data_IF_918842640454
#
_entry.id   IF_918842640454
#
_cell.length_a   1.000
_cell.length_b   1.000
_cell.length_c   1.000
_cell.angle_alpha   90.00
_cell.angle_beta   90.00
_cell.angle_gamma   90.00
#
_symmetry.space_group_name_H-M   'P 1'
#
loop_
_entity.id
_entity.type
_entity.pdbx_description
1 polymer ?
#
# COMPACT_ATOMS: atom_id res chain seq x y z
N UNK A 1 21.59 -71.30 -3.69
CA UNK A 1 22.65 -70.05 -3.71
C UNK A 1 21.72 -68.89 -4.22
N UNK A 2 21.24 -67.86 -3.80
CA UNK A 2 21.30 -66.41 -3.79
C UNK A 2 20.16 -66.12 -4.44
N UNK A 3 18.93 -65.82 -3.69
CA UNK A 3 18.61 -64.36 -3.32
C UNK A 3 18.67 -63.42 -4.25
N UNK A 4 17.33 -62.62 -4.09
CA UNK A 4 17.42 -61.31 -4.75
C UNK A 4 15.95 -60.41 -5.93
N UNK A 5 14.89 -60.85 -4.58
CA UNK A 5 13.87 -59.94 -5.69
C UNK A 5 13.93 -58.55 -5.55
N UNK A 6 14.52 -57.71 -6.70
CA UNK A 6 14.84 -56.37 -6.38
C UNK A 6 13.33 -55.56 -6.23
N UNK A 7 13.04 -55.01 -5.38
CA UNK A 7 11.55 -54.19 -5.12
C UNK A 7 11.70 -52.75 -6.22
N UNK A 8 10.98 -52.67 -6.75
CA UNK A 8 9.76 -51.31 -6.82
C UNK A 8 10.18 -50.09 -5.91
N UNK A 9 10.77 -48.75 -6.34
CA UNK A 9 10.74 -47.71 -5.50
C UNK A 9 9.74 -47.13 -6.24
N UNK A 10 8.54 -47.30 -5.02
CA UNK A 10 7.89 -46.12 -5.26
C UNK A 10 8.48 -44.47 -3.98
N UNK A 11 9.06 -43.62 -5.11
CA UNK A 11 9.64 -42.47 -4.46
C UNK A 11 7.99 -41.55 -4.06
N UNK A 12 8.75 -40.99 -2.58
CA UNK A 12 7.56 -39.79 -1.73
C UNK A 12 7.37 -39.20 -2.77
N UNK A 13 5.99 -38.82 -2.93
CA UNK A 13 5.46 -36.73 -3.44
C UNK A 13 5.20 -36.56 -2.27
N UNK A 14 6.37 -36.07 -0.93
CA UNK A 14 6.17 -36.05 0.07
C UNK A 14 6.65 -34.06 0.40
N UNK A 15 5.01 -33.71 0.23
CA UNK A 15 5.00 -32.40 1.63
C UNK A 15 6.29 -31.55 1.28
N UNK A 16 5.66 -29.98 0.33
CA UNK A 16 6.74 -29.27 0.20
C UNK A 16 6.08 -28.07 -0.09
N UNK A 17 4.77 -28.42 0.53
CA UNK A 17 3.77 -27.15 0.96
C UNK A 17 3.65 -26.47 2.28
N UNK A 18 4.02 -26.41 3.01
CA UNK A 18 4.29 -25.44 4.38
C UNK A 18 5.22 -24.39 4.20
N UNK A 19 6.05 -24.44 3.65
CA UNK A 19 7.30 -23.75 3.40
C UNK A 19 6.92 -22.25 2.83
N UNK A 20 6.40 -22.39 1.49
CA UNK A 20 6.23 -21.93 0.99
C UNK A 20 4.90 -20.47 1.47
N UNK A 21 4.33 -20.13 2.23
CA UNK A 21 3.10 -19.64 3.23
C UNK A 21 4.10 -18.80 4.48
N UNK A 22 5.08 -19.09 4.55
CA UNK A 22 5.84 -18.16 5.60
C UNK A 22 6.57 -16.96 4.64
N UNK A 23 7.29 -17.38 3.95
CA UNK A 23 7.88 -16.14 2.87
C UNK A 23 6.87 -15.01 2.40
N UNK A 24 5.61 -15.20 2.37
CA UNK A 24 4.92 -14.20 1.85
C UNK A 24 4.36 -12.83 3.05
N UNK A 25 4.66 -13.42 4.08
CA UNK A 25 4.43 -12.57 5.61
C UNK A 25 5.80 -12.18 5.98
N UNK A 26 6.27 -11.12 5.61
CA UNK A 26 7.67 -10.10 5.87
C UNK A 26 7.82 -9.99 7.17
N UNK A 27 8.93 -9.62 7.72
CA UNK A 27 8.84 -9.56 9.09
C UNK A 27 8.25 -7.85 9.69
N UNK A 28 6.88 -8.09 8.97
CA UNK A 28 6.40 -6.10 9.69
C UNK A 28 6.44 -6.22 11.01
N UNK A 29 6.79 -5.07 11.38
CA UNK A 29 6.97 -4.81 12.89
C UNK A 29 5.98 -5.24 13.73
N UNK A 30 5.33 -5.25 14.24
CA UNK A 30 4.56 -5.36 16.05
C UNK A 30 3.88 -4.30 15.98
N UNK A 31 2.90 -3.74 16.03
CA UNK A 31 2.50 -2.54 16.59
C UNK A 31 2.77 -1.81 14.84
N UNK A 32 2.63 -1.79 13.63
CA UNK A 32 2.52 -0.77 12.85
C UNK A 32 1.72 -1.52 11.90
N UNK A 33 0.81 -0.88 11.42
CA UNK A 33 -0.06 -0.94 10.34
C UNK A 33 0.60 -1.35 8.94
N UNK A 34 -0.45 -2.35 8.47
CA UNK A 34 -0.07 -2.97 7.21
C UNK A 34 -0.12 -1.95 5.90
N UNK A 35 0.13 -1.31 5.08
CA UNK A 35 0.28 -1.42 3.86
C UNK A 35 0.02 -1.36 3.18
N UNK A 36 -1.38 -1.55 1.82
CA UNK A 36 -1.62 -2.63 1.01
C UNK A 36 -1.30 -1.72 -0.49
N UNK A 37 0.03 -1.43 -1.31
CA UNK A 37 0.16 -0.54 -2.41
C UNK A 37 -0.70 -1.15 -3.93
N UNK A 38 -1.40 0.44 -3.65
CA UNK A 38 -2.28 -0.06 -5.05
C UNK A 38 -1.43 0.64 -6.47
N UNK A 39 -0.58 1.39 -5.77
CA UNK A 39 -0.02 1.86 -7.48
C UNK A 39 1.54 2.19 -6.50
N UNK A 40 3.09 1.90 -7.13
CA UNK A 40 4.47 2.29 -6.72
C UNK A 40 4.99 2.47 -8.52
N UNK A 41 5.10 3.97 -8.74
CA UNK A 41 5.78 4.29 -9.59
C UNK A 41 7.15 3.32 -9.68
N UNK A 42 8.19 3.87 -8.24
CA UNK A 42 9.05 3.42 -8.62
C UNK A 42 9.51 1.69 -8.88
N UNK A 43 8.42 0.94 -8.57
CA UNK A 43 8.68 -0.45 -8.91
C UNK A 43 8.52 -0.84 -10.14
N UNK A 44 8.21 0.56 -11.16
CA UNK A 44 8.83 -0.22 -12.84
C UNK A 44 9.44 -0.19 -13.02
N UNK A 45 10.36 -0.78 -14.19
CA UNK A 45 11.91 -0.01 -14.58
C UNK A 45 11.15 0.05 -16.12
N UNK A 46 10.21 -0.25 -16.50
CA UNK A 46 9.64 -0.19 -17.78
C UNK A 46 8.60 1.09 -17.87
N UNK A 47 8.21 1.63 -19.37
CA UNK A 47 7.12 2.81 -19.31
C UNK A 47 6.01 2.93 -18.80
N UNK A 48 5.92 3.74 -17.80
CA UNK A 48 4.96 3.79 -16.98
C UNK A 48 3.35 4.12 -17.97
N UNK A 49 3.58 4.85 -18.78
CA UNK A 49 2.05 5.22 -20.02
C UNK A 49 1.51 5.70 -19.50
N UNK A 50 1.78 6.59 -18.53
CA UNK A 50 0.59 7.36 -18.11
C UNK A 50 0.52 8.53 -19.45
N UNK A 51 -0.88 9.12 -19.33
CA UNK A 51 -1.20 9.63 -20.53
C UNK A 51 -1.31 11.39 -20.48
N UNK A 52 -0.52 12.26 -20.64
CA UNK A 52 -0.16 13.58 -20.85
C UNK A 52 -1.05 14.13 -21.66
N UNK A 53 -1.84 15.46 -21.34
CA UNK A 53 -2.52 16.27 -22.38
C UNK A 53 -1.79 17.99 -21.71
N UNK A 54 -1.89 18.80 -22.88
CA UNK A 54 -1.09 17.96 -24.40
C UNK A 54 0.21 16.99 -23.82
N UNK A 55 0.53 16.29 -25.20
CA UNK A 55 1.02 15.35 -25.28
C UNK A 55 2.54 16.07 -24.79
N UNK A 56 2.63 17.65 -25.24
CA UNK A 56 3.87 18.19 -25.18
C UNK A 56 3.85 19.01 -23.51
N UNK A 57 3.32 18.48 -22.75
CA UNK A 57 3.18 19.01 -21.15
C UNK A 57 4.20 18.30 -19.92
N UNK A 58 3.37 17.19 -19.66
CA UNK A 58 4.66 16.50 -18.79
C UNK A 58 5.36 15.26 -20.10
N UNK A 59 6.45 15.28 -19.18
CA UNK A 59 7.03 14.62 -20.09
C UNK A 59 8.10 13.09 -19.20
N UNK A 60 8.36 11.59 -19.84
CA UNK A 60 8.65 10.86 -19.20
C UNK A 60 10.04 10.92 -19.45
N UNK A 61 10.57 10.37 -18.10
CA UNK A 61 12.45 10.86 -18.34
C UNK A 61 12.50 9.62 -17.32
N UNK A 62 14.04 9.31 -17.87
CA UNK A 62 14.62 8.36 -16.70
C UNK A 62 15.03 8.96 -15.67
N UNK A 63 15.06 8.72 -14.55
CA UNK A 63 16.41 9.33 -13.15
C UNK A 63 16.46 7.90 -12.53
N UNK A 64 16.84 8.35 -11.04
CA UNK A 64 17.53 7.29 -10.18
C UNK A 64 17.01 7.49 -8.92
N UNK A 65 16.53 6.74 -8.50
CA UNK A 65 16.52 7.03 -6.91
C UNK A 65 17.48 6.95 -5.54
N UNK A 66 17.35 7.20 -4.64
CA UNK A 66 18.15 7.29 -3.78
C UNK A 66 19.18 5.89 -3.15
N UNK A 67 18.97 5.03 -3.75
CA UNK A 67 19.44 3.47 -3.62
C UNK A 67 20.20 3.22 -5.68
N UNK A 68 20.24 4.55 -6.12
CA UNK A 68 20.90 4.29 -7.21
C UNK A 68 20.04 3.29 -8.33
N UNK A 69 19.14 3.23 -7.94
CA UNK A 69 18.38 2.46 -9.05
C UNK A 69 17.55 3.01 -10.21
N UNK A 70 18.05 2.58 -11.69
CA UNK A 70 17.09 3.45 -12.62
C UNK A 70 15.45 3.44 -11.99
N UNK A 71 14.98 4.50 -12.22
CA UNK A 71 13.91 4.58 -12.04
C UNK A 71 12.87 5.68 -13.18
N UNK A 72 11.44 5.48 -13.48
CA UNK A 72 11.09 6.29 -14.41
C UNK A 72 9.77 7.39 -13.69
N UNK A 73 10.24 8.96 -14.29
CA UNK A 73 9.73 10.04 -13.86
C UNK A 73 9.03 10.78 -14.76
N UNK A 74 8.39 11.76 -14.44
CA UNK A 74 7.49 12.76 -14.75
C UNK A 74 8.53 14.17 -14.48
N UNK A 75 8.38 14.88 -15.67
CA UNK A 75 8.49 16.34 -15.72
C UNK A 75 7.61 17.22 -16.87
N UNK A 76 7.65 18.61 -16.18
CA UNK A 76 7.19 19.74 -16.51
C UNK A 76 7.74 20.75 -16.40
N UNK A 77 8.44 21.99 -16.95
CA UNK A 77 9.15 22.93 -17.13
C UNK A 77 9.04 23.76 -17.90
N UNK A 78 7.41 24.43 -18.46
CA UNK A 78 7.01 24.93 -19.36
C UNK A 78 6.47 26.71 -18.37
N UNK A 79 7.74 27.04 -17.90
CA UNK A 79 7.76 28.51 -16.59
C UNK A 79 7.35 29.50 -17.95
N UNK A 80 8.06 29.78 -18.91
CA UNK A 80 7.98 30.83 -19.94
C UNK A 80 6.42 30.90 -20.37
N UNK A 81 5.23 30.82 -20.83
CA UNK A 81 4.37 30.42 -21.61
C UNK A 81 3.31 30.98 -20.45
N UNK A 82 2.24 32.00 -20.48
CA UNK A 82 1.36 31.74 -19.78
C UNK A 82 0.54 30.79 -19.30
N UNK A 83 -0.54 30.57 -19.10
CA UNK A 83 -2.03 30.29 -19.27
C UNK A 83 -1.91 28.56 -19.54
N UNK A 84 -0.69 28.26 -18.77
CA UNK A 84 -0.50 26.35 -18.60
C UNK A 84 -1.50 25.76 -17.93
N UNK A 85 -2.07 25.07 -18.46
CA UNK A 85 -2.54 23.58 -18.08
C UNK A 85 -2.39 22.19 -18.65
N UNK A 86 -1.17 21.82 -18.17
CA UNK A 86 -0.50 20.74 -17.97
C UNK A 86 -1.07 19.44 -17.32
N UNK A 87 -1.60 18.42 -18.07
CA UNK A 87 -2.62 17.31 -16.77
C UNK A 87 -1.64 16.06 -17.78
N UNK A 88 -1.46 15.59 -16.72
CA UNK A 88 -0.57 13.88 -16.49
C UNK A 88 -2.10 13.47 -15.71
N UNK A 89 -2.01 11.77 -16.75
CA UNK A 89 -3.06 11.27 -15.67
C UNK A 89 -2.65 9.80 -15.61
N UNK A 90 -2.59 9.00 -14.79
CA UNK A 90 -2.15 7.47 -14.46
C UNK A 90 -2.88 6.43 -14.90
N UNK A 91 -2.49 5.10 -15.29
CA UNK A 91 -3.58 4.46 -15.96
C UNK A 91 -4.16 4.17 -14.42
N UNK A 92 -5.38 3.20 -14.70
CA UNK A 92 -6.46 2.96 -13.78
C UNK A 92 -6.29 2.02 -12.30
N UNK A 93 -6.30 2.44 -11.22
CA UNK A 93 -5.86 2.52 -9.62
C UNK A 93 -7.13 1.20 -9.24
N UNK A 94 -6.97 -0.11 -9.49
CA UNK A 94 -7.48 -0.44 -8.63
C UNK A 94 -7.89 -0.07 -6.69
N UNK A 95 -9.27 0.09 -6.26
CA UNK A 95 -9.12 0.54 -5.25
C UNK A 95 -9.20 -0.58 -4.11
N UNK A 96 -9.20 -1.87 -4.37
CA UNK A 96 -9.16 -2.93 -3.72
C UNK A 96 -10.48 -2.99 -2.74
N UNK A 97 -9.93 -3.64 -1.51
CA UNK A 97 -11.06 -3.35 -0.14
C UNK A 97 -10.98 -1.56 0.31
N UNK A 98 -10.01 -1.06 -0.03
CA UNK A 98 -9.63 0.20 0.64
C UNK A 98 -10.28 1.43 0.25
N UNK A 99 -11.27 1.88 1.28
CA UNK A 99 -12.31 2.93 0.98
C UNK A 99 -11.42 4.42 1.69
N UNK A 100 -10.48 4.72 2.20
CA UNK A 100 -9.38 5.61 2.55
C UNK A 100 -8.54 5.05 2.02
N UNK A 101 -7.70 5.84 1.21
CA UNK A 101 -6.28 6.04 0.06
C UNK A 101 -5.28 7.03 0.66
N UNK A 102 -4.24 6.30 0.76
CA UNK A 102 -3.05 7.63 0.98
C UNK A 102 -2.78 7.36 -0.19
N UNK A 103 -1.68 9.32 -0.81
CA UNK A 103 -1.35 9.19 -2.12
C UNK A 103 -0.21 10.20 -1.62
N UNK A 104 0.72 9.36 -1.59
CA UNK A 104 2.47 9.74 -1.43
C UNK A 104 3.27 9.91 -2.58
N UNK A 105 3.42 11.37 -2.52
CA UNK A 105 4.36 11.96 -3.77
C UNK A 105 5.63 12.52 -3.63
N UNK A 106 6.54 11.58 -4.52
CA UNK A 106 7.86 12.28 -3.69
C UNK A 106 8.28 13.41 -5.45
N UNK A 107 8.57 14.72 -4.95
CA UNK A 107 8.94 15.61 -6.31
C UNK A 107 9.79 16.65 -6.11
N UNK A 108 10.25 17.17 -7.09
CA UNK A 108 11.40 18.53 -7.04
C UNK A 108 10.59 19.15 -7.63
N UNK A 109 10.92 20.66 -7.30
CA UNK A 109 10.28 21.65 -7.46
C UNK A 109 11.46 22.91 -7.61
N UNK A 110 11.61 23.61 -8.96
CA UNK A 110 12.60 24.53 -9.09
C UNK A 110 12.15 26.15 -8.52
N UNK A 111 12.23 26.74 -7.46
CA UNK A 111 12.14 28.01 -7.28
C UNK A 111 12.17 28.85 -8.30
N UNK A 112 10.86 30.00 -8.40
CA UNK A 112 10.61 30.56 -9.48
C UNK A 112 11.74 31.87 -9.80
N UNK A 113 12.05 32.25 -8.33
CA UNK A 113 12.84 33.29 -8.39
C UNK A 113 14.19 33.22 -9.06
N UNK A 114 14.76 31.25 -9.18
CA UNK A 114 16.07 31.14 -9.78
C UNK A 114 15.95 30.64 -11.61
N UNK A 115 14.55 31.32 -12.18
CA UNK A 115 14.27 31.28 -13.43
C UNK A 115 14.11 32.48 -14.15
N UNK A 116 15.46 32.96 -14.81
CA UNK A 116 15.51 34.57 -15.39
C UNK A 116 14.57 34.23 -16.55
N UNK A 117 13.38 35.60 -16.52
CA UNK A 117 12.21 35.63 -17.71
C UNK A 117 10.79 34.12 -17.25
N UNK A 118 11.07 34.10 -16.25
CA UNK A 118 9.41 33.69 -16.09
C UNK A 118 8.62 34.52 -14.80
N UNK A 119 9.00 35.19 -14.53
CA UNK A 119 8.69 36.02 -13.36
C UNK A 119 7.08 36.86 -13.92
N UNK A 120 6.09 36.15 -13.24
CA UNK A 120 4.56 36.58 -13.65
C UNK A 120 3.76 35.51 -14.37
N UNK A 121 4.54 34.51 -14.44
CA UNK A 121 4.05 33.29 -14.77
C UNK A 121 4.08 32.08 -14.21
N UNK A 122 5.50 31.73 -13.65
CA UNK A 122 5.78 31.61 -13.26
C UNK A 122 5.05 30.55 -11.88
N UNK A 123 4.99 29.53 -11.37
CA UNK A 123 4.15 28.94 -9.80
C UNK A 123 4.83 28.01 -9.29
N UNK A 124 4.51 27.68 -7.96
CA UNK A 124 5.53 26.99 -7.15
C UNK A 124 4.60 25.82 -6.58
N UNK A 125 3.48 25.47 -7.10
CA UNK A 125 2.77 24.59 -6.93
C UNK A 125 2.05 23.57 -8.31
N UNK A 126 1.83 22.71 -7.79
CA UNK A 126 0.87 22.16 -8.71
C UNK A 126 -0.47 20.88 -8.37
N UNK A 127 -1.44 20.74 -8.97
CA UNK A 127 -2.70 20.44 -8.37
C UNK A 127 -3.22 18.87 -8.34
N UNK A 128 -3.07 18.51 -7.77
CA UNK A 128 -4.17 17.27 -7.57
C UNK A 128 -5.50 16.89 -7.86
N UNK A 129 -5.82 15.58 -8.36
CA UNK A 129 -7.06 15.16 -8.74
C UNK A 129 -7.01 13.63 -8.80
N UNK A 130 -8.47 13.60 -8.54
CA UNK A 130 -8.71 12.10 -8.38
C UNK A 130 -10.00 12.26 -9.77
N UNK A 131 -10.33 10.61 -10.05
CA UNK A 131 -11.97 10.80 -10.59
C UNK A 131 -12.32 8.87 -10.62
N UNK A 132 -13.32 9.06 -9.47
CA UNK A 132 -13.79 7.40 -9.67
C UNK A 132 -14.37 7.06 -10.80
N UNK A 133 -13.90 5.82 -10.99
CA UNK A 133 -14.66 5.01 -12.51
C UNK A 133 -15.11 3.45 -12.07
N UNK A 134 -15.78 2.94 -12.28
CA UNK A 134 -16.53 1.44 -12.41
C UNK A 134 -15.26 0.74 -13.01
N UNK A 135 -14.83 1.06 -13.84
CA UNK A 135 -13.60 0.24 -14.69
C UNK A 135 -12.70 1.45 -15.88
N UNK A 136 -11.10 0.76 -16.14
CA UNK A 136 -10.78 1.56 -17.20
C UNK A 136 -10.99 2.54 -17.55
N UNK A 137 -10.94 3.69 -18.04
CA UNK A 137 -11.42 4.39 -18.82
C UNK A 137 -10.36 4.21 -20.65
N UNK A 138 -9.34 3.87 -20.19
CA UNK A 138 -8.35 3.77 -21.14
C UNK A 138 -7.56 5.09 -21.41
N UNK A 139 -6.41 5.47 -22.66
CA UNK A 139 -5.86 6.76 -22.18
C UNK A 139 -6.35 7.41 -23.27
N UNK A 140 -7.59 8.37 -22.85
CA UNK A 140 -8.13 8.82 -23.00
C UNK A 140 -8.31 10.59 -22.10
N UNK A 141 -8.68 11.28 -22.84
CA UNK A 141 -8.86 12.77 -21.52
C UNK A 141 -10.41 12.52 -20.79
N UNK A 142 -10.05 13.15 -19.82
CA UNK A 142 -11.54 13.04 -18.90
C UNK A 142 -12.33 13.95 -19.64
N UNK A 143 -13.49 13.93 -20.32
CA UNK A 143 -14.02 15.34 -21.13
C UNK A 143 -15.05 16.14 -20.09
N UNK A 144 -14.77 17.24 -20.53
CA UNK A 144 -15.06 18.17 -19.88
C UNK A 144 -16.80 18.30 -19.94
N UNK A 145 -17.41 17.83 -19.26
CA UNK A 145 -18.44 17.15 -19.43
C UNK A 145 -19.30 15.48 -18.99
N UNK A 146 -18.34 14.67 -18.29
CA UNK A 146 -18.73 13.76 -17.58
C UNK A 146 -18.03 14.20 -15.82
N UNK A 147 -18.49 12.63 -15.53
CA UNK A 147 -17.51 13.06 -13.94
C UNK A 147 -16.83 13.59 -13.91
N UNK A 148 -17.16 14.53 -13.24
CA UNK A 148 -15.58 16.02 -13.09
C UNK A 148 -14.55 15.68 -12.19
N UNK A 149 -13.43 15.84 -12.20
CA UNK A 149 -12.29 15.14 -11.53
C UNK A 149 -12.49 15.91 -9.83
N UNK A 150 -12.05 15.69 -8.83
CA UNK A 150 -12.00 16.12 -7.99
C UNK A 150 -10.97 16.93 -7.60
N UNK A 151 -10.61 17.58 -7.20
CA UNK A 151 -9.41 18.09 -6.41
C UNK A 151 -9.12 17.56 -5.19
N UNK A 152 -8.31 17.13 -4.93
CA UNK A 152 -7.87 16.63 -3.94
C UNK A 152 -7.06 18.06 -3.38
N UNK A 153 -6.32 18.05 -3.28
CA UNK A 153 -5.17 19.78 -2.99
C UNK A 153 -4.32 20.54 -4.34
N UNK A 154 -3.95 21.48 -3.38
CA UNK A 154 -3.08 22.17 -4.32
C UNK A 154 -1.41 21.86 -3.33
N UNK A 155 -0.28 21.19 -4.18
CA UNK A 155 0.58 20.67 -3.79
C UNK A 155 1.72 21.66 -3.59
N UNK A 156 2.84 22.11 -2.61
CA UNK A 156 3.90 22.84 -2.51
C UNK A 156 4.71 21.92 -2.09
N UNK A 157 6.28 22.85 -2.49
CA UNK A 157 7.32 22.20 -1.85
C UNK A 157 7.25 22.69 -0.33
N UNK A 158 8.22 21.96 0.67
CA UNK A 158 8.78 22.34 1.85
C UNK A 158 10.12 22.86 1.28
N UNK A 159 10.73 22.54 0.68
CA UNK A 159 12.12 22.93 0.25
C UNK A 159 12.23 23.10 -1.50
N UNK A 160 12.28 23.90 -2.06
CA UNK A 160 12.72 24.40 -3.38
C UNK A 160 13.94 24.45 -3.72
N UNK A 161 14.69 24.04 -4.58
CA UNK A 161 15.94 24.12 -5.34
C UNK A 161 16.11 25.45 -6.16
N UNK A 162 17.37 26.28 -6.09
CA UNK A 162 17.29 27.37 -6.70
C UNK A 162 19.06 26.69 -7.66
N UNK A 163 19.64 27.72 -8.52
CA UNK A 163 20.54 27.85 -9.55
C UNK A 163 21.72 27.56 -8.99
N UNK A 164 21.96 28.17 -7.51
CA UNK A 164 22.91 27.55 -6.64
C UNK A 164 23.09 25.93 -6.30
N UNK A 165 21.92 25.72 -5.81
CA UNK A 165 21.88 23.97 -5.88
C UNK A 165 21.96 23.34 -6.79
N UNK A 166 21.90 23.93 -8.25
CA UNK A 166 21.94 22.82 -9.37
C UNK A 166 23.54 23.11 -9.56
N UNK A 167 24.09 24.02 -9.45
CA UNK A 167 25.77 23.65 -9.58
C UNK A 167 26.29 23.03 -8.16
N UNK A 168 25.96 22.58 -7.71
CA UNK A 168 26.48 21.95 -6.40
C UNK A 168 25.97 20.52 -6.62
N UNK A 169 24.63 20.35 -7.71
CA UNK A 169 23.58 19.20 -7.88
C UNK A 169 23.28 18.33 -6.89
N UNK A 170 22.47 19.69 -6.62
CA UNK A 170 21.59 19.24 -4.82
C UNK A 170 20.39 19.51 -5.45
N UNK A 171 19.71 18.50 -5.90
CA UNK A 171 18.47 18.32 -6.22
C UNK A 171 17.42 18.31 -4.66
N UNK A 172 16.73 19.24 -4.07
CA UNK A 172 15.69 18.76 -3.22
C UNK A 172 14.68 17.81 -3.31
N UNK A 173 14.69 17.20 -2.71
CA UNK A 173 13.14 15.81 -2.44
C UNK A 173 12.14 16.60 -1.49
N UNK A 174 10.92 16.63 -2.23
CA UNK A 174 10.01 16.94 -1.06
C UNK A 174 8.88 15.17 -1.07
N UNK A 175 8.64 15.64 0.33
CA UNK A 175 7.62 14.13 0.14
C UNK A 175 6.24 14.80 0.81
N UNK A 176 5.06 15.01 0.10
CA UNK A 176 3.42 14.93 0.41
C UNK A 176 2.90 13.83 0.41
N UNK A 177 1.79 13.77 1.42
CA UNK A 177 1.23 12.70 1.78
C UNK A 177 -0.62 12.99 1.57
N UNK A 178 -1.05 13.01 0.76
CA UNK A 178 -2.77 13.10 0.73
C UNK A 178 -3.64 11.89 1.28
N UNK A 179 -4.61 12.45 1.55
CA UNK A 179 -6.03 11.30 1.85
C UNK A 179 -7.45 11.73 0.91
N UNK A 180 -7.56 9.71 0.56
CA UNK A 180 -8.77 10.31 -0.78
C UNK A 180 -9.40 9.64 0.30
N UNK A 181 -11.19 10.25 0.59
CA UNK A 181 -11.71 9.27 0.64
C UNK A 181 -13.17 9.61 1.41
N UNK A 182 -14.36 8.87 1.53
CA UNK A 182 -14.25 7.24 1.01
C UNK A 182 -14.68 7.23 -0.28
N UNK A 183 -13.78 6.23 -1.03
CA UNK A 183 -14.45 5.81 -2.77
C UNK A 183 -15.82 5.11 -2.30
N UNK A 184 -16.03 4.85 -3.05
CA UNK A 184 -17.33 4.32 -3.29
C UNK A 184 -17.31 3.42 -4.65
N UNK A 185 -16.57 3.61 -5.92
CA UNK A 185 -15.94 2.78 -6.90
C UNK A 185 -15.14 1.63 -7.35
N UNK A 186 -15.33 1.10 -7.75
CA UNK A 186 -14.19 -0.13 -8.34
C UNK A 186 -12.83 0.16 -8.33
N UNK A 187 -12.30 1.91 -9.05
CA UNK A 187 -11.16 2.24 -8.84
C UNK A 187 -11.14 3.58 -8.89
N UNK A 188 -10.18 4.00 -9.37
CA UNK A 188 -9.81 5.64 -9.74
C UNK A 188 -8.70 5.65 -10.72
N UNK A 189 -8.76 7.00 -11.41
CA UNK A 189 -7.58 7.56 -11.74
C UNK A 189 -6.99 8.66 -11.19
N UNK A 190 -5.93 8.94 -10.61
CA UNK A 190 -4.96 10.01 -9.90
C UNK A 190 -4.54 10.58 -11.59
N UNK A 191 -4.75 12.65 -11.25
CA UNK A 191 -4.34 13.49 -12.49
C UNK A 191 -3.45 14.70 -11.80
N UNK A 192 -2.82 15.06 -12.32
CA UNK A 192 -1.89 15.93 -11.83
C UNK A 192 -1.86 16.85 -12.90
N UNK A 193 -2.03 18.34 -12.51
CA UNK A 193 -2.33 19.44 -13.46
C UNK A 193 -1.22 20.38 -12.74
N UNK A 194 -0.23 20.95 -13.86
CA UNK A 194 0.71 21.78 -14.40
C UNK A 194 0.08 23.15 -14.59
N UNK A 195 0.20 24.17 -14.12
CA UNK A 195 -0.63 25.92 -14.25
C UNK A 195 0.30 26.96 -14.60
N UNK A 196 1.63 26.18 -14.59
CA UNK A 196 3.35 26.98 -14.75
C UNK A 196 4.14 27.02 -13.65
N UNK A 197 4.72 25.51 -13.24
CA UNK A 197 5.58 25.48 -12.51
C UNK A 197 6.81 24.62 -12.93
N UNK A 198 8.15 24.73 -12.24
CA UNK A 198 8.73 23.53 -12.66
C UNK A 198 9.06 22.31 -11.73
N UNK A 199 8.05 21.19 -11.73
CA UNK A 199 8.22 20.08 -11.15
C UNK A 199 8.78 18.64 -12.07
N UNK A 200 9.46 18.21 -11.13
CA UNK A 200 9.55 16.34 -11.30
C UNK A 200 8.83 15.76 -10.39
N UNK A 201 7.43 14.93 -10.62
CA UNK A 201 7.33 13.96 -10.18
C UNK A 201 8.10 12.71 -10.09
N UNK A 202 8.67 11.90 -8.87
CA UNK A 202 10.11 11.72 -8.60
C UNK A 202 9.28 10.13 -8.54
N UNK A 203 8.08 9.98 -7.59
CA UNK A 203 7.03 8.79 -7.15
C UNK A 203 5.56 9.51 -7.09
N UNK A 204 5.16 8.70 -7.32
CA UNK A 204 3.76 8.26 -6.86
C UNK A 204 3.39 6.73 -6.14
N UNK A 205 3.24 6.65 -4.86
CA UNK A 205 3.22 5.63 -4.20
C UNK A 205 1.49 5.76 -3.68
N UNK A 206 0.85 5.17 -3.99
CA UNK A 206 -0.79 5.31 -3.47
C UNK A 206 -0.91 3.47 -2.48
N UNK A 207 -1.69 3.91 -2.01
CA UNK A 207 -1.72 2.35 -0.49
C UNK A 207 -2.87 2.62 0.16
N UNK A 208 -3.74 2.10 1.24
CA UNK A 208 -4.38 1.70 2.40
C UNK A 208 -3.97 1.28 3.18
N UNK A 209 -4.49 1.59 4.35
CA UNK A 209 -4.30 0.47 5.71
C UNK A 209 -4.73 -0.16 6.18
N UNK A 210 -4.51 -1.50 6.61
CA UNK A 210 -5.42 -2.50 6.75
C UNK A 210 -4.75 -3.19 8.25
N UNK A 211 -5.66 -3.54 9.05
CA UNK A 211 -5.04 -4.31 10.07
C UNK A 211 -4.32 -5.87 9.73
N UNK A 212 -3.15 -5.89 9.81
CA UNK A 212 -2.49 -7.56 9.71
C UNK A 212 -3.14 -8.64 9.80
N UNK A 213 -3.52 -9.71 9.65
CA UNK A 213 -3.69 -10.90 9.91
C UNK A 213 -3.17 -11.38 11.39
N UNK A 214 -3.45 -11.84 12.56
CA UNK A 214 -2.89 -12.43 13.59
C UNK A 214 -3.69 -13.16 14.31
N UNK A 215 -3.11 -13.86 14.95
CA UNK A 215 -3.61 -14.54 16.31
C UNK A 215 -3.99 -13.94 17.27
N UNK A 216 -4.71 -13.98 18.34
CA UNK A 216 -4.58 -13.66 19.42
C UNK A 216 -5.74 -14.16 20.69
N UNK A 217 -5.00 -15.32 21.20
CA UNK A 217 -5.72 -15.74 22.87
C UNK A 217 -6.25 -16.95 22.06
N UNK A 218 -5.35 -17.89 21.33
CA UNK A 218 -6.37 -19.22 19.93
C UNK A 218 -7.30 -18.52 19.40
N UNK A 219 -7.54 -17.26 18.63
CA UNK A 219 -8.67 -16.85 17.88
C UNK A 219 -7.38 -16.48 16.84
N UNK A 220 -7.89 -16.62 15.15
CA UNK A 220 -7.54 -16.29 14.18
C UNK A 220 -8.48 -15.42 14.21
N UNK A 221 -7.58 -13.89 13.28
CA UNK A 221 -8.37 -12.45 12.77
C UNK A 221 -7.56 -12.43 11.49
N UNK A 222 -8.84 -12.35 10.37
CA UNK A 222 -8.13 -12.31 8.73
C UNK A 222 -7.82 -10.75 8.79
N UNK A 223 -6.96 -10.59 7.66
CA UNK A 223 -6.67 -9.17 7.53
C UNK A 223 -8.12 -8.30 6.84
N UNK A 224 -7.96 -7.31 7.98
CA UNK A 224 -9.22 -6.30 7.42
C UNK A 224 -8.67 -5.13 7.54
N UNK A 225 -9.54 -4.45 6.36
CA UNK A 225 -9.16 -2.98 5.67
C UNK A 225 -9.70 -1.91 6.86
N UNK A 226 -8.56 -1.41 6.95
CA UNK A 226 -9.21 0.11 7.88
C UNK A 226 -10.15 0.76 7.33
N UNK A 227 -11.21 1.49 7.88
CA UNK A 227 -12.46 2.30 7.53
C UNK A 227 -12.14 3.64 7.14
N UNK A 228 -13.27 4.06 6.41
CA UNK A 228 -12.84 5.73 5.83
C UNK A 228 -13.16 6.74 7.14
N UNK A 229 -13.68 6.86 8.49
CA UNK A 229 -13.64 7.46 9.06
C UNK A 229 -12.91 6.88 10.63
N UNK A 230 -12.52 8.47 11.17
CA UNK A 230 -11.01 8.30 11.72
C UNK A 230 -11.67 7.57 13.21
N UNK A 231 -12.97 8.37 13.75
CA UNK A 231 -13.58 7.55 14.98
C UNK A 231 -14.26 6.00 15.05
N UNK A 232 -14.20 5.56 13.39
CA UNK A 232 -15.02 4.87 13.30
C UNK A 232 -13.66 2.98 13.67
N UNK A 233 -14.48 1.83 14.50
CA UNK A 233 -14.05 0.94 14.60
C UNK A 233 -14.44 0.16 14.08
N UNK A 234 -13.40 -1.02 13.22
CA UNK A 234 -14.38 -2.45 12.50
C UNK A 234 -14.49 -3.70 13.61
N UNK A 235 -15.45 -3.30 14.26
CA UNK A 235 -15.65 -5.18 14.60
C UNK A 235 -15.32 -6.13 14.30
N UNK A 236 -14.72 -7.31 14.66
CA UNK A 236 -14.17 -8.37 13.38
C UNK A 236 -14.32 -9.27 14.79
N UNK A 237 -15.02 -10.59 14.31
CA UNK A 237 -15.49 -11.75 15.10
C UNK A 237 -14.06 -12.77 14.73
N UNK A 238 -12.87 -13.35 15.21
CA UNK A 238 -12.21 -14.31 15.39
C UNK A 238 -12.77 -15.54 15.45
N UNK A 239 -11.96 -16.22 14.47
CA UNK A 239 -12.03 -17.73 14.37
C UNK A 239 -11.21 -18.51 15.25
N UNK A 240 -12.00 -19.38 16.14
CA UNK A 240 -10.89 -20.14 16.75
C UNK A 240 -9.76 -21.27 15.90
N UNK A 241 -8.42 -21.29 16.44
CA UNK A 241 -7.17 -21.59 15.81
C UNK A 241 -7.67 -23.64 15.94
N UNK A 242 -7.34 -24.34 15.02
CA UNK A 242 -7.80 -25.76 14.99
C UNK A 242 -7.21 -26.37 16.44
N UNK A 243 -8.56 -27.35 16.70
CA UNK A 243 -8.25 -28.18 18.02
C UNK A 243 -8.51 -27.08 19.25
N UNK A 244 -9.28 -25.77 19.01
CA UNK A 244 -9.85 -25.15 20.27
C UNK A 244 -11.20 -24.74 19.88
N UNK A 245 -11.68 -24.09 20.77
CA UNK A 245 -13.32 -23.85 21.30
C UNK A 245 -13.64 -22.66 21.77
N UNK A 246 -14.63 -22.05 21.85
CA UNK A 246 -14.69 -20.73 22.00
C UNK A 246 -16.09 -21.04 23.39
N UNK A 247 -15.87 -20.11 24.32
CA UNK A 247 -16.90 -19.76 25.26
C UNK A 247 -18.64 -19.70 24.38
N UNK A 248 -19.25 -20.60 24.64
CA UNK A 248 -20.57 -20.41 23.83
C UNK A 248 -21.58 -18.91 24.12
N UNK A 249 -21.46 -18.55 22.87
CA UNK A 249 -22.54 -16.91 23.35
C UNK A 249 -21.47 -15.53 23.11
N UNK A 250 -20.12 -16.52 23.40
CA UNK A 250 -19.04 -15.45 24.23
C UNK A 250 -17.90 -15.35 22.95
N UNK A 251 -18.21 -15.33 21.31
CA UNK A 251 -16.89 -15.36 20.22
C UNK A 251 -16.39 -14.33 20.73
N UNK A 252 -14.31 -14.81 20.09
CA UNK A 252 -13.34 -13.53 20.25
C UNK A 252 -13.67 -12.50 19.62
N UNK A 253 -13.42 -11.26 19.94
CA UNK A 253 -13.67 -10.05 18.71
C UNK A 253 -12.64 -9.43 18.97
N UNK A 254 -12.25 -8.72 18.23
CA UNK A 254 -11.15 -7.21 17.79
C UNK A 254 -11.27 -6.05 17.02
N UNK A 255 -11.37 -4.98 17.31
CA UNK A 255 -11.29 -3.74 16.43
C UNK A 255 -10.02 -3.28 15.76
N UNK A 256 -10.38 -3.12 14.41
CA UNK A 256 -9.39 -2.62 13.43
C UNK A 256 -9.80 -1.22 13.66
N UNK A 257 -9.05 -0.54 13.93
CA UNK A 257 -8.84 1.26 13.76
C UNK A 257 -8.33 1.82 12.69
N UNK A 258 -8.67 2.85 12.24
CA UNK A 258 -8.61 3.57 10.83
C UNK A 258 -7.05 3.76 10.84
N UNK A 259 -6.20 4.19 12.16
CA UNK A 259 -4.78 3.95 11.46
C UNK A 259 -3.92 1.96 10.66
N UNK A 260 -4.93 1.51 11.00
CA UNK A 260 -4.53 0.44 10.43
C UNK A 260 -4.18 -0.43 11.56
N UNK A 261 -4.07 -0.17 13.08
CA UNK A 261 -3.85 -0.81 14.15
C UNK A 261 -4.97 -1.95 14.86
N UNK A 262 -4.79 -2.84 15.46
CA UNK A 262 -5.80 -3.97 16.02
C UNK A 262 -5.52 -3.33 17.52
N UNK A 263 -7.03 -2.88 17.93
CA UNK A 263 -7.10 -2.99 19.46
C UNK A 263 -7.33 -3.73 20.34
N UNK A 264 -7.25 -4.28 21.53
CA UNK A 264 -7.52 -5.05 22.72
C UNK A 264 -8.40 -6.32 22.69
N UNK A 265 -8.58 -7.32 22.17
CA UNK A 265 -9.34 -8.66 21.96
C UNK A 265 -9.85 -8.60 22.87
N UNK A 266 -11.44 -9.23 22.88
CA UNK A 266 -12.81 -9.51 24.06
C UNK A 266 -12.88 -11.02 23.60
N UNK A 267 -12.66 -11.30 24.73
CA UNK A 267 -12.64 -12.95 24.86
C UNK A 267 -11.41 -13.87 24.30
N UNK A 268 -11.28 -14.87 24.72
CA UNK A 268 -10.36 -16.26 23.62
C UNK A 268 -10.98 -17.63 23.79
N UNK A 269 -10.05 -18.59 22.79
CA UNK A 269 -10.65 -19.73 22.71
C UNK A 269 -9.51 -20.10 23.91
N UNK A 270 -10.12 -22.20 23.82
CA UNK A 270 -9.79 -22.74 24.52
C UNK A 270 -9.22 -24.00 23.62
N UNK A 271 -8.01 -24.38 24.00
CA UNK A 271 -7.27 -26.14 23.39
C UNK A 271 -8.54 -26.92 23.92
N UNK A 272 -9.05 -27.90 23.08
CA UNK A 272 -10.04 -28.64 23.28
C UNK A 272 -9.36 -29.92 23.93
N UNK A 273 -10.23 -30.85 24.57
CA UNK A 273 -9.26 -32.29 25.69
C UNK A 273 -8.24 -32.93 24.54
N UNK A 274 -7.30 -32.94 24.98
CA UNK A 274 -6.20 -33.73 24.53
C UNK A 274 -5.13 -32.98 23.89
N UNK A 275 -5.11 -31.72 23.86
CA UNK A 275 -4.35 -30.66 23.19
C UNK A 275 -4.11 -29.49 24.23
N UNK A 276 -2.85 -28.68 24.34
CA UNK A 276 -2.23 -27.97 25.08
C UNK A 276 -1.94 -26.93 24.33
N UNK A 277 -2.19 -25.45 24.92
CA UNK A 277 -1.68 -24.43 24.80
C UNK A 277 -0.19 -24.33 24.41
N UNK A 278 0.41 -23.82 22.63
CA UNK A 278 1.91 -23.51 22.66
C UNK A 278 2.26 -22.47 21.50
N UNK A 279 2.25 -21.28 22.12
CA UNK A 279 2.02 -19.89 21.75
C UNK A 279 0.77 -19.80 21.04
N UNK A 280 0.80 -19.39 19.87
CA UNK A 280 -0.41 -19.42 18.80
C UNK A 280 -1.16 -20.59 18.22
N UNK A 281 -1.20 -21.55 19.34
CA UNK A 281 -1.38 -22.91 18.32
C UNK A 281 -1.65 -23.71 19.54
N UNK A 282 -2.72 -24.70 19.60
CA UNK A 282 -2.76 -26.14 20.11
C UNK A 282 -2.42 -27.11 19.63
N UNK A 283 -0.87 -27.92 20.36
CA UNK A 283 -0.58 -28.81 19.82
C UNK A 283 -1.28 -30.32 20.48
N UNK A 284 -0.86 -31.40 20.17
CA UNK A 284 -1.81 -32.77 20.64
C UNK A 284 -1.07 -32.69 22.21
N UNK A 285 -1.11 -33.64 23.51
CA UNK A 285 -0.14 -33.76 24.58
C UNK A 285 0.02 -34.98 24.02
N UNK A 286 1.38 -35.66 23.62
CA UNK A 286 2.20 -36.75 23.74
C UNK A 286 2.18 -37.42 24.96
N UNK A 287 1.91 -39.08 24.79
CA UNK A 287 1.87 -39.78 25.62
C UNK A 287 2.41 -40.25 26.82
N UNK A 288 3.68 -39.27 26.33
CA UNK A 288 4.61 -39.13 27.48
C UNK A 288 4.67 -37.74 28.56
N UNK A 289 3.80 -36.56 27.99
CA UNK A 289 3.18 -35.83 29.33
C UNK A 289 2.12 -35.68 29.57
N UNK A 290 1.13 -37.07 29.85
CA UNK A 290 -0.14 -36.90 30.74
C UNK A 290 0.54 -37.81 31.79
N UNK A 291 1.56 -38.22 32.02
CA UNK A 291 2.25 -39.04 33.03
C UNK A 291 2.46 -38.09 34.64
N UNK A 292 2.48 -36.65 33.90
CA UNK A 292 3.50 -36.23 35.05
C UNK A 292 2.73 -35.26 35.92
N UNK A 293 1.34 -35.46 35.56
CA UNK A 293 0.07 -34.47 36.54
C UNK A 293 -0.21 -35.50 37.56
N UNK A 294 -0.32 -36.71 38.01
CA UNK A 294 -0.86 -37.68 39.15
C UNK A 294 -0.14 -38.10 39.72
N UNK A 295 0.09 -36.83 40.78
CA UNK A 295 1.16 -37.35 42.20
C UNK A 295 0.84 -36.26 42.97
N UNK A 296 -0.02 -36.46 44.10
CA UNK A 296 -0.47 -35.95 45.41
C UNK A 296 -1.38 -36.18 46.02
N UNK A 297 -1.27 -37.22 46.69
CA UNK A 297 -2.27 -37.57 48.02
C UNK A 297 -1.97 -37.19 49.07
#
# INVERSE_FOLDING_TARGET
>A
MDTGAGARPLRLLGCLMPLCLALLLGPGRPGTAEEVILLDSKASQAELGWTALPSNGWEEISGVDEHDRPIRTYQVCNVLEPNQDNWLQTGWISRGRGQRIFVELQFTLRDCSSIPGAAGTCKETFNVYYLETEADLGRGRPRPGGSRARKIDTIAADESFTQGDLGERKMKLNTEVREVGPLSRRGFHLAFQDVGACVALVSVRVYYKQCRATVRGLAAFPATAAESAFSTLVEVTGTCVAHSEGEPGSPPRMHCGADGEWLVPVGRCSCSAGFQERGDICEGIGRADARGGGGGA
#
